data_IF_114484672873
#
_entry.id   IF_114484672873
#
_cell.length_a   1.000
_cell.length_b   1.000
_cell.length_c   1.000
_cell.angle_alpha   90.00
_cell.angle_beta   90.00
_cell.angle_gamma   90.00
#
_symmetry.space_group_name_H-M   'P 1'
#
loop_
_entity.id
_entity.type
_entity.pdbx_description
1 polymer ?
#
# COMPACT_ATOMS: atom_id res chain seq x y z
N UNK A 1 21.64 23.44 -3.90
CA UNK A 1 20.98 22.11 -3.04
C UNK A 1 20.31 21.92 -4.05
N UNK A 2 19.67 20.69 -4.83
CA UNK A 2 18.70 20.42 -5.34
C UNK A 2 18.25 19.33 -4.66
N UNK A 3 16.35 19.26 -4.00
CA UNK A 3 15.68 18.65 -3.69
C UNK A 3 14.72 18.10 -4.45
N UNK A 4 14.11 17.00 -4.29
CA UNK A 4 13.10 16.61 -4.86
C UNK A 4 11.37 16.74 -3.77
N UNK A 5 10.10 16.89 -4.55
CA UNK A 5 9.06 16.75 -3.59
C UNK A 5 8.38 15.45 -4.17
N UNK A 6 8.02 15.11 -2.95
CA UNK A 6 7.18 13.98 -2.79
C UNK A 6 5.34 14.34 -2.29
N UNK A 7 4.63 14.03 -2.97
CA UNK A 7 3.32 14.43 -2.70
C UNK A 7 2.43 12.79 -2.83
N UNK A 8 2.06 12.41 -0.72
CA UNK A 8 1.15 11.55 -0.67
C UNK A 8 0.05 12.20 -0.71
N UNK A 9 -1.07 11.73 -1.38
CA UNK A 9 -2.93 12.03 -1.63
C UNK A 9 -3.21 11.04 -0.55
N UNK A 10 -3.33 10.91 0.77
CA UNK A 10 -3.73 9.60 1.34
C UNK A 10 -5.26 9.68 1.67
N UNK A 11 -6.35 9.10 2.62
CA UNK A 11 -7.48 9.24 2.62
C UNK A 11 -7.89 10.38 3.74
N UNK A 12 -7.21 10.67 4.34
CA UNK A 12 -7.09 11.53 5.51
C UNK A 12 -6.47 12.87 5.51
N UNK A 13 -5.70 12.35 4.86
CA UNK A 13 -4.47 14.07 4.67
C UNK A 13 -3.49 13.76 3.39
N UNK A 14 -3.43 15.16 2.76
CA UNK A 14 -2.21 15.43 1.93
C UNK A 14 -1.00 14.97 3.15
N UNK A 15 -0.09 14.99 2.52
CA UNK A 15 1.47 14.83 3.03
C UNK A 15 2.18 15.58 1.93
N UNK A 16 3.18 16.23 2.12
CA UNK A 16 4.43 16.40 1.04
C UNK A 16 5.76 16.48 1.99
N UNK A 17 6.65 16.03 1.16
CA UNK A 17 8.12 16.01 1.51
C UNK A 17 9.41 16.60 0.52
N UNK A 18 9.95 17.46 0.86
CA UNK A 18 11.06 18.09 0.24
C UNK A 18 12.45 17.21 0.75
N UNK A 19 13.22 16.53 -0.12
CA UNK A 19 13.65 15.45 0.19
C UNK A 19 15.04 15.61 -0.97
N UNK A 20 16.26 15.73 -0.12
CA UNK A 20 17.80 15.85 -0.99
C UNK A 20 18.40 14.11 -1.46
N UNK A 21 18.76 14.09 -2.18
CA UNK A 21 19.80 13.06 -2.87
C UNK A 21 19.75 12.05 -1.68
N UNK A 22 20.40 12.85 -0.67
CA UNK A 22 20.93 12.08 0.47
C UNK A 22 19.88 11.31 1.73
N UNK A 23 18.64 11.98 1.41
CA UNK A 23 17.46 11.60 2.31
C UNK A 23 17.22 12.36 3.33
N UNK A 24 17.61 13.54 3.64
CA UNK A 24 17.55 14.80 4.32
C UNK A 24 16.47 15.51 3.87
N UNK A 25 15.25 15.26 4.76
CA UNK A 25 13.96 16.20 4.85
C UNK A 25 14.34 17.45 4.96
N UNK A 26 14.34 18.35 3.84
CA UNK A 26 14.37 19.66 4.17
C UNK A 26 13.15 19.98 4.51
N UNK A 27 12.20 19.73 4.33
CA UNK A 27 11.08 20.67 4.52
C UNK A 27 10.00 19.23 4.27
N UNK A 28 8.69 19.88 5.36
CA UNK A 28 7.46 18.63 5.49
C UNK A 28 6.19 19.58 5.63
N UNK A 29 5.44 19.00 4.88
CA UNK A 29 3.76 19.73 5.35
C UNK A 29 2.89 18.78 5.47
N UNK A 30 1.19 18.84 5.97
CA UNK A 30 0.14 17.94 5.82
C UNK A 30 -1.11 18.73 6.19
N UNK A 31 -2.02 18.26 5.34
CA UNK A 31 -3.74 19.11 5.80
C UNK A 31 -4.68 17.95 5.46
N UNK A 32 -5.18 18.29 6.30
CA UNK A 32 -6.31 17.24 6.67
C UNK A 32 -6.89 16.95 5.88
N UNK A 33 -7.50 15.91 5.31
CA UNK A 33 -9.16 15.94 4.20
C UNK A 33 -10.13 15.17 4.52
N UNK A 34 -11.05 15.64 4.42
CA UNK A 34 -12.42 15.32 4.77
C UNK A 34 -13.19 14.02 3.88
N UNK A 35 -14.19 13.29 4.32
CA UNK A 35 -14.87 12.44 3.63
C UNK A 35 -16.13 12.30 4.21
N UNK A 36 -17.25 11.73 3.35
CA UNK A 36 -18.52 11.06 3.65
C UNK A 36 -18.98 9.71 3.49
N UNK A 37 -19.05 9.31 5.08
CA UNK A 37 -19.58 7.61 5.05
C UNK A 37 -20.30 7.26 5.37
N UNK A 38 -21.33 6.53 4.41
CA UNK A 38 -22.59 6.36 4.74
C UNK A 38 -23.01 4.42 4.43
N UNK A 39 -22.65 3.79 5.14
CA UNK A 39 -22.97 2.35 5.20
C UNK A 39 -21.55 1.64 4.69
N UNK A 40 -21.67 0.72 2.84
CA UNK A 40 -20.58 0.72 1.68
C UNK A 40 -20.44 2.50 0.97
N UNK A 41 -20.50 3.21 1.33
CA UNK A 41 -20.03 4.07 0.32
C UNK A 41 -19.33 4.89 1.49
N UNK A 42 -18.17 5.36 0.80
CA UNK A 42 -17.34 6.67 1.27
C UNK A 42 -16.93 7.27 -0.18
N UNK A 43 -16.80 8.68 0.11
CA UNK A 43 -17.16 9.88 -1.18
C UNK A 43 -16.13 10.95 -0.72
N UNK A 44 -15.45 11.23 -1.20
CA UNK A 44 -14.66 12.45 -0.93
C UNK A 44 -15.12 13.92 -2.24
N UNK A 45 -14.81 15.09 -1.29
CA UNK A 45 -14.83 15.99 -2.46
C UNK A 45 -13.69 16.18 -3.68
N UNK A 46 -13.07 16.31 -4.50
CA UNK A 46 -12.17 16.38 -5.15
C UNK A 46 -11.04 17.55 -5.40
N UNK A 47 -12.05 18.41 -4.62
CA UNK A 47 -11.72 20.57 -4.49
C UNK A 47 -10.73 20.17 -3.61
N UNK A 48 -11.48 19.47 -2.26
CA UNK A 48 -10.54 19.24 -1.15
C UNK A 48 -8.98 18.60 -1.22
N UNK A 49 -8.66 17.88 -2.29
CA UNK A 49 -7.43 17.49 -2.56
C UNK A 49 -6.28 18.57 -2.83
N UNK A 50 -6.94 19.53 -4.12
CA UNK A 50 -6.08 20.50 -4.33
C UNK A 50 -5.68 21.29 -3.18
N UNK A 51 -6.73 22.00 -2.75
CA UNK A 51 -6.30 22.81 -1.41
C UNK A 51 -5.46 21.87 -0.16
N UNK A 52 -5.74 20.58 -0.50
CA UNK A 52 -4.81 20.40 0.57
C UNK A 52 -3.49 20.08 0.00
N UNK A 53 -3.29 19.96 -1.37
CA UNK A 53 -1.76 19.89 -1.98
C UNK A 53 -1.43 21.08 -1.92
N UNK A 54 -1.82 22.31 -2.04
CA UNK A 54 -1.72 23.49 -2.28
C UNK A 54 -1.03 24.38 -0.70
N UNK A 55 -1.60 23.38 0.39
CA UNK A 55 -1.41 23.76 1.49
C UNK A 55 -0.02 23.17 2.12
N UNK A 56 -0.13 21.23 1.63
CA UNK A 56 0.77 20.39 2.31
C UNK A 56 2.62 21.16 1.47
N UNK A 57 2.48 21.26 0.47
CA UNK A 57 2.84 21.60 -0.51
C UNK A 57 3.89 23.07 0.28
N UNK A 58 2.86 24.07 -0.11
CA UNK A 58 3.59 25.46 0.60
C UNK A 58 3.79 25.68 2.01
N UNK A 59 3.45 24.42 2.66
CA UNK A 59 4.01 24.03 4.05
C UNK A 59 5.34 23.62 3.98
N UNK A 60 5.86 22.68 3.20
CA UNK A 60 7.14 21.83 3.01
C UNK A 60 8.22 22.95 2.27
N UNK A 61 7.57 24.10 1.02
CA UNK A 61 8.47 24.99 1.15
C UNK A 61 8.86 25.92 1.57
N UNK A 62 7.84 26.35 2.75
CA UNK A 62 8.33 27.54 3.10
C UNK A 62 9.72 27.68 3.83
N UNK A 63 10.34 29.12 3.06
CA UNK A 63 11.55 29.72 3.57
C UNK A 63 12.69 28.86 3.28
N UNK A 64 12.32 28.27 1.33
CA UNK A 64 13.12 27.03 0.72
C UNK A 64 13.38 27.83 -0.40
N UNK A 65 13.53 28.94 -0.23
CA UNK A 65 13.86 30.14 -1.88
C UNK A 65 14.83 29.50 -2.46
N UNK A 66 16.12 29.11 -1.55
CA UNK A 66 17.39 28.99 -2.11
C UNK A 66 17.69 27.19 -2.68
N UNK A 67 16.02 26.71 -2.33
CA UNK A 67 16.04 25.18 -2.76
C UNK A 67 15.67 25.17 -4.34
N UNK A 68 16.75 24.05 -5.21
CA UNK A 68 16.14 23.99 -6.79
C UNK A 68 15.32 22.67 -6.38
N UNK A 69 13.84 22.79 -6.34
CA UNK A 69 12.98 21.53 -6.60
C UNK A 69 13.48 20.62 -8.12
N UNK A 70 14.11 19.83 -8.04
CA UNK A 70 14.30 18.88 -9.48
C UNK A 70 13.39 18.57 -10.11
N UNK A 71 12.11 17.93 -9.16
CA UNK A 71 10.62 17.33 -9.82
C UNK A 71 10.48 17.10 -8.82
N UNK A 72 8.98 16.83 -9.53
CA UNK A 72 7.77 16.07 -8.24
C UNK A 72 7.02 14.78 -8.71
N UNK A 73 6.64 14.00 -7.70
CA UNK A 73 5.85 13.11 -8.16
C UNK A 73 4.74 12.97 -7.21
N UNK A 74 3.68 12.64 -7.65
CA UNK A 74 2.09 12.66 -6.14
C UNK A 74 1.52 10.66 -6.26
N UNK A 75 1.65 10.52 -5.20
CA UNK A 75 1.03 9.05 -5.09
C UNK A 75 -0.66 8.98 -4.39
N UNK A 76 -1.21 8.14 -4.78
CA UNK A 76 -2.55 8.55 -4.31
C UNK A 76 -3.54 7.09 -4.25
N UNK A 77 -4.58 7.24 -3.38
CA UNK A 77 -5.01 4.97 -3.28
C UNK A 77 -5.78 4.75 -4.23
N UNK A 78 -5.32 3.69 -4.27
CA UNK A 78 -5.43 2.52 -4.58
C UNK A 78 -6.39 1.98 -5.32
N UNK A 79 -7.41 2.73 -6.54
CA UNK A 79 -8.38 2.14 -6.38
C UNK A 79 -9.53 3.16 -6.83
N UNK A 80 -8.90 4.18 -5.80
CA UNK A 80 -9.80 5.46 -5.62
C UNK A 80 -9.82 6.07 -7.15
N UNK A 81 -11.22 6.62 -7.61
CA UNK A 81 -11.89 6.70 -9.19
C UNK A 81 -12.94 8.17 -9.01
N UNK A 82 -13.03 8.71 -10.07
CA UNK A 82 -14.07 9.72 -10.42
C UNK A 82 -14.05 10.40 -11.98
N UNK A 83 -14.98 10.69 -12.32
CA UNK A 83 -15.24 11.23 -13.80
C UNK A 83 -15.08 12.55 -13.94
N UNK A 84 -14.24 13.18 -15.06
CA UNK A 84 -13.68 14.56 -15.40
C UNK A 84 -14.44 14.92 -17.00
N UNK A 85 -14.67 15.79 -17.12
CA UNK A 85 -14.94 15.97 -18.33
C UNK A 85 -13.48 16.60 -19.74
N UNK A 86 -13.98 16.63 -20.57
CA UNK A 86 -12.72 17.21 -21.10
C UNK A 86 -11.64 18.20 -21.07
N UNK A 87 -12.37 18.63 -19.85
CA UNK A 87 -11.45 19.91 -19.43
C UNK A 87 -10.90 19.49 -18.37
N UNK A 88 -10.63 18.25 -17.82
CA UNK A 88 -10.31 17.43 -16.58
C UNK A 88 -11.24 18.06 -15.33
N UNK A 89 -12.21 18.70 -15.53
CA UNK A 89 -13.13 19.55 -14.09
C UNK A 89 -13.90 18.00 -13.62
N UNK A 90 -13.79 18.05 -12.25
CA UNK A 90 -14.66 16.63 -11.90
C UNK A 90 -16.19 16.98 -12.29
N UNK A 91 -16.90 15.82 -13.06
CA UNK A 91 -18.59 15.60 -12.72
C UNK A 91 -19.10 15.36 -12.11
N UNK A 92 -18.61 14.09 -11.10
CA UNK A 92 -19.12 13.08 -10.29
C UNK A 92 -18.24 13.66 -8.85
N UNK A 93 -18.72 13.00 -7.60
CA UNK A 93 -17.95 12.71 -6.20
C UNK A 93 -17.21 11.74 -6.63
N UNK A 94 -15.70 12.03 -5.78
CA UNK A 94 -14.78 11.15 -5.86
C UNK A 94 -14.71 9.53 -5.10
N UNK A 95 -14.98 7.96 -5.56
CA UNK A 95 -15.28 7.25 -4.84
C UNK A 95 -14.22 6.41 -4.17
N UNK A 96 -14.00 6.18 -3.07
CA UNK A 96 -13.06 6.06 -2.70
C UNK A 96 -12.43 4.28 -2.19
N UNK A 97 -11.22 4.44 -2.16
CA UNK A 97 -10.76 2.80 -2.33
C UNK A 97 -11.65 1.51 -2.13
N UNK A 98 -12.15 1.99 -0.73
CA UNK A 98 -13.00 0.72 0.27
C UNK A 98 -14.39 0.93 -0.41
N UNK A 99 -14.95 1.60 -1.00
CA UNK A 99 -16.29 2.57 -1.63
C UNK A 99 -16.92 0.81 -2.19
N UNK A 100 -17.88 0.03 -1.59
CA UNK A 100 -18.52 -0.72 -2.57
C UNK A 100 -19.67 -1.08 -2.93
N UNK A 101 -20.19 0.42 -3.18
CA UNK A 101 -21.75 0.59 -3.51
C UNK A 101 -21.80 -0.29 -5.54
N UNK A 102 -20.81 -0.04 -6.22
CA UNK A 102 -21.12 -0.92 -7.33
C UNK A 102 -20.39 -2.52 -6.98
N UNK A 103 -21.32 -2.99 -6.25
CA UNK A 103 -21.03 -4.85 -6.20
C UNK A 103 -21.31 -5.03 -7.69
N UNK A 104 -22.82 -4.69 -8.15
CA UNK A 104 -23.54 -5.05 -9.20
C UNK A 104 -22.87 -5.22 -10.55
N UNK A 105 -22.04 -4.20 -10.63
CA UNK A 105 -20.84 -3.64 -12.03
C UNK A 105 -19.75 -4.70 -11.35
N UNK A 106 -19.45 -5.05 -10.64
CA UNK A 106 -18.55 -5.73 -9.76
C UNK A 106 -19.01 -7.67 -10.90
N UNK A 107 -20.10 -8.18 -10.19
CA UNK A 107 -20.90 -9.10 -10.45
C UNK A 107 -21.07 -9.36 -11.82
N UNK A 108 -20.88 -8.19 -13.06
CA UNK A 108 -21.16 -8.03 -14.39
C UNK A 108 -20.00 -8.33 -14.86
N UNK A 109 -18.70 -7.22 -14.45
CA UNK A 109 -16.86 -7.68 -14.81
C UNK A 109 -17.00 -9.18 -15.22
N UNK A 110 -17.00 -9.56 -13.33
CA UNK A 110 -16.78 -11.27 -13.28
C UNK A 110 -17.57 -12.27 -14.26
N UNK A 111 -18.55 -12.00 -14.34
CA UNK A 111 -19.57 -12.41 -15.49
C UNK A 111 -19.21 -12.89 -16.85
N UNK A 112 -18.62 -11.11 -17.05
CA UNK A 112 -17.30 -10.98 -18.76
C UNK A 112 -16.09 -11.47 -18.72
N UNK A 113 -15.66 -12.52 -17.68
CA UNK A 113 -14.08 -12.91 -17.43
C UNK A 113 -13.09 -11.97 -16.90
N UNK A 114 -13.59 -10.58 -15.93
CA UNK A 114 -12.79 -10.00 -15.41
C UNK A 114 -12.13 -10.35 -14.06
N UNK A 115 -11.24 -10.67 -13.74
CA UNK A 115 -10.86 -10.95 -12.47
C UNK A 115 -10.94 -9.06 -11.91
N UNK A 116 -11.96 -9.14 -10.98
CA UNK A 116 -11.82 -7.03 -10.23
C UNK A 116 -12.61 -7.94 -9.07
N UNK A 117 -12.02 -7.30 -7.78
CA UNK A 117 -12.58 -7.27 -6.31
C UNK A 117 -14.07 -5.84 -6.90
N UNK A 118 -15.25 -6.40 -6.00
CA UNK A 118 -16.35 -5.16 -6.19
C UNK A 118 -15.63 -3.37 -5.85
N UNK A 119 -14.55 -3.59 -4.29
CA UNK A 119 -14.05 -2.30 -4.30
C UNK A 119 -12.85 -1.64 -5.73
N UNK A 120 -12.50 -2.53 -6.04
CA UNK A 120 -11.80 -2.04 -7.81
C UNK A 120 -12.56 -0.62 -8.12
N UNK A 121 -11.38 -0.07 -8.74
CA UNK A 121 -11.86 1.19 -9.81
C UNK A 121 -12.73 0.83 -10.70
N UNK A 122 -12.64 0.06 -11.35
CA UNK A 122 -13.38 -0.69 -12.74
C UNK A 122 -14.72 -0.61 -12.17
N UNK A 123 -15.52 -1.64 -11.42
CA UNK A 123 -16.49 -1.59 -10.95
C UNK A 123 -17.11 -0.28 -10.54
N UNK A 124 -16.89 0.86 -9.87
CA UNK A 124 -17.01 2.19 -9.27
C UNK A 124 -16.86 2.73 -10.88
N UNK A 125 -16.03 2.63 -12.07
CA UNK A 125 -15.69 3.62 -12.68
C UNK A 125 -17.18 3.56 -14.04
N UNK A 126 -17.79 1.82 -13.98
CA UNK A 126 -19.16 1.69 -14.74
C UNK A 126 -20.18 2.46 -13.92
N UNK A 127 -19.98 2.43 -12.59
CA UNK A 127 -21.18 2.82 -11.67
C UNK A 127 -21.22 4.64 -11.72
N UNK A 128 -19.98 4.93 -11.79
CA UNK A 128 -19.91 6.52 -12.47
C UNK A 128 -20.39 7.13 -13.27
N UNK A 129 -20.22 6.02 -14.82
CA UNK A 129 -20.57 6.23 -16.15
C UNK A 129 -22.09 5.67 -16.36
N UNK A 130 -22.60 4.96 -15.68
CA UNK A 130 -23.88 4.81 -15.48
C UNK A 130 -24.91 5.72 -14.96
N UNK A 131 -24.14 6.36 -13.66
CA UNK A 131 -24.71 7.30 -12.97
C UNK A 131 -25.12 8.67 -13.50
N UNK A 132 -23.52 9.38 -13.72
CA UNK A 132 -23.51 10.61 -14.20
C UNK A 132 -23.06 11.01 -16.09
N UNK A 133 -23.21 9.71 -16.41
CA UNK A 133 -22.91 9.67 -18.13
C UNK A 133 -21.83 9.67 -18.75
N UNK A 134 -21.58 9.94 -19.77
CA UNK A 134 -20.11 9.70 -20.11
C UNK A 134 -19.07 10.75 -20.05
N UNK A 135 -17.73 10.11 -19.79
CA UNK A 135 -16.93 11.22 -18.60
C UNK A 135 -15.96 10.32 -19.26
N UNK A 136 -14.70 11.26 -18.89
CA UNK A 136 -13.11 10.34 -18.81
C UNK A 136 -13.07 9.98 -17.05
N UNK A 137 -12.61 8.71 -17.13
CA UNK A 137 -12.52 8.14 -15.76
C UNK A 137 -11.41 8.78 -15.42
N UNK A 138 -10.46 9.24 -14.32
CA UNK A 138 -9.56 10.00 -13.90
C UNK A 138 -9.31 9.29 -12.54
N UNK A 139 -7.91 8.70 -12.18
CA UNK A 139 -7.38 8.47 -11.00
C UNK A 139 -7.26 9.85 -9.86
N UNK A 140 -7.37 9.34 -8.78
CA UNK A 140 -7.40 10.02 -7.85
C UNK A 140 -5.32 11.56 -7.94
N UNK A 141 -4.46 10.74 -8.36
CA UNK A 141 -3.56 11.30 -8.63
C UNK A 141 -3.81 12.15 -10.10
N UNK A 142 -3.96 11.69 -10.93
CA UNK A 142 -4.31 12.17 -12.64
C UNK A 142 -4.81 13.81 -12.47
N UNK A 143 -5.80 13.93 -11.13
CA UNK A 143 -6.62 14.88 -11.22
C UNK A 143 -5.52 16.33 -10.89
N UNK A 144 -4.56 15.78 -9.84
CA UNK A 144 -3.55 16.95 -9.11
C UNK A 144 -2.69 17.17 -10.34
N UNK A 145 -2.07 16.30 -10.80
CA UNK A 145 -1.38 16.12 -12.07
C UNK A 145 -1.86 17.02 -13.29
N UNK A 146 -3.37 17.05 -13.72
CA UNK A 146 -3.82 17.97 -14.34
C UNK A 146 -3.99 19.17 -13.72
N UNK A 147 -3.53 19.31 -12.67
CA UNK A 147 -4.28 21.04 -11.89
C UNK A 147 -2.58 21.29 -11.66
N UNK A 148 -1.87 20.35 -11.67
CA UNK A 148 -0.06 21.03 -11.52
C UNK A 148 0.66 21.32 -13.16
N UNK A 149 0.29 21.03 -14.09
CA UNK A 149 0.44 20.95 -15.19
C UNK A 149 -0.77 21.87 -16.45
N UNK A 150 -1.71 21.77 -16.04
CA UNK A 150 -2.92 22.81 -17.01
C UNK A 150 -3.42 21.93 -18.29
N UNK A 151 -3.04 20.14 -18.34
CA UNK A 151 -3.07 19.28 -19.11
C UNK A 151 -3.93 17.92 -18.98
N UNK A 152 -4.57 17.60 -19.41
CA UNK A 152 -5.29 15.86 -19.13
C UNK A 152 -3.76 15.25 -18.81
N UNK A 153 -3.49 14.77 -18.40
CA UNK A 153 -2.42 13.68 -18.36
C UNK A 153 -2.75 12.14 -18.83
N UNK A 154 -1.78 11.54 -19.01
CA UNK A 154 -2.10 9.89 -19.20
C UNK A 154 -1.85 9.68 -17.29
N UNK A 155 -3.10 8.51 -17.53
CA UNK A 155 -2.45 7.83 -15.98
C UNK A 155 -1.50 6.83 -15.78
N UNK A 156 -1.26 6.60 -14.05
CA UNK A 156 0.25 5.76 -13.93
C UNK A 156 -0.59 4.06 -14.45
N UNK A 157 0.85 3.26 -14.76
CA UNK A 157 0.10 1.71 -14.64
C UNK A 157 -0.51 1.31 -13.61
N UNK A 158 0.28 2.07 -12.03
CA UNK A 158 -0.41 0.94 -10.81
C UNK A 158 -1.69 1.16 -10.63
N UNK A 159 -2.43 2.66 -10.81
CA UNK A 159 -3.35 3.04 -10.62
C UNK A 159 -4.56 2.38 -11.87
N UNK A 160 -3.83 2.44 -13.14
CA UNK A 160 -4.33 1.58 -13.73
C UNK A 160 -5.15 0.05 -13.93
N UNK A 161 -3.76 -0.69 -12.91
CA UNK A 161 -4.23 -2.16 -12.95
C UNK A 161 -5.59 -1.83 -12.05
N UNK A 162 -6.37 -1.31 -11.28
CA UNK A 162 -7.62 -1.96 -10.43
C UNK A 162 -8.74 -1.09 -11.73
N UNK A 163 -8.54 -0.23 -12.34
CA UNK A 163 -9.37 -0.39 -13.43
C UNK A 163 -9.09 -1.50 -14.61
N UNK A 164 -8.91 -2.47 -14.13
CA UNK A 164 -9.04 -3.45 -15.75
C UNK A 164 -7.93 -3.25 -16.45
N UNK A 165 -6.66 -2.62 -16.26
CA UNK A 165 -5.56 -2.59 -16.93
C UNK A 165 -4.36 -3.91 -17.38
N UNK A 166 -4.25 -4.50 -18.11
CA UNK A 166 -3.58 -5.87 -18.79
C UNK A 166 -2.26 -5.20 -18.24
N UNK A 167 -1.48 -5.39 -17.33
CA UNK A 167 0.06 -5.02 -17.46
C UNK A 167 0.80 -5.85 -17.79
N UNK A 168 0.28 -7.29 -18.33
CA UNK A 168 1.08 -8.04 -19.43
C UNK A 168 0.89 -8.04 -20.80
N UNK A 169 -0.44 -7.31 -21.19
CA UNK A 169 -0.85 -6.93 -22.11
C UNK A 169 -0.49 -5.64 -23.17
N UNK A 170 -0.47 -4.86 -21.73
CA UNK A 170 -0.31 -3.35 -21.88
C UNK A 170 -1.42 -2.89 -22.44
N UNK A 171 -2.99 -3.38 -22.25
CA UNK A 171 -4.36 -3.33 -22.67
C UNK A 171 -5.02 -3.14 -21.80
N UNK A 172 -5.97 -2.36 -21.74
CA UNK A 172 -7.35 -1.65 -21.31
C UNK A 172 -8.47 -3.08 -21.99
N UNK A 173 -9.52 -3.06 -21.08
CA UNK A 173 -10.58 -4.19 -21.51
C UNK A 173 -11.30 -3.60 -21.89
N UNK A 174 -11.11 -3.16 -23.44
CA UNK A 174 -11.77 -2.24 -24.10
C UNK A 174 -13.65 -2.27 -24.51
N UNK A 175 -13.79 -3.76 -24.67
CA UNK A 175 -15.15 -4.35 -24.42
C UNK A 175 -16.48 -3.29 -23.15
N UNK A 176 -15.69 -3.12 -22.13
CA UNK A 176 -16.56 -3.29 -20.82
C UNK A 176 -16.95 -1.44 -20.63
N UNK A 177 -15.88 -0.87 -21.65
CA UNK A 177 -16.11 0.43 -21.14
C UNK A 177 -16.23 1.29 -23.07
N UNK A 178 -17.49 2.35 -23.07
CA UNK A 178 -17.48 2.96 -23.85
C UNK A 178 -16.06 3.30 -24.69
N UNK A 179 -16.25 4.11 -25.84
CA UNK A 179 -15.18 4.64 -26.90
C UNK A 179 -14.89 5.79 -26.10
N UNK A 180 -13.21 6.47 -25.51
CA UNK A 180 -12.60 7.65 -25.35
C UNK A 180 -12.78 7.76 -24.22
N UNK A 181 -13.73 7.03 -23.11
CA UNK A 181 -13.63 6.98 -21.42
C UNK A 181 -12.34 6.89 -20.78
N UNK A 182 -11.57 6.32 -21.06
CA UNK A 182 -10.22 5.55 -20.65
C UNK A 182 -9.32 6.92 -20.72
N UNK A 183 -8.26 6.81 -19.72
CA UNK A 183 -7.03 7.72 -19.98
C UNK A 183 -5.56 6.45 -20.78
N UNK A 184 -4.84 7.12 -21.67
CA UNK A 184 -3.72 6.38 -22.28
C UNK A 184 -2.79 6.10 -21.20
N UNK A 185 -1.89 4.91 -20.82
CA UNK A 185 -1.36 4.52 -19.62
C UNK A 185 0.22 5.09 -19.85
N UNK A 186 0.80 5.25 -19.15
CA UNK A 186 2.33 5.49 -19.10
C UNK A 186 2.93 4.66 -17.95
N UNK A 187 4.06 4.24 -18.09
CA UNK A 187 4.87 3.75 -16.67
C UNK A 187 5.17 4.88 -15.55
N UNK A 188 5.07 4.24 -14.46
CA UNK A 188 5.54 5.06 -13.04
C UNK A 188 6.60 5.73 -13.53
N UNK A 189 7.24 6.93 -13.21
CA UNK A 189 8.18 7.68 -13.25
C UNK A 189 8.66 8.57 -14.54
N UNK A 190 7.42 8.51 -15.40
CA UNK A 190 7.40 9.00 -16.74
C UNK A 190 7.12 10.34 -16.51
N UNK A 191 7.87 11.01 -17.30
CA UNK A 191 7.69 12.88 -17.71
C UNK A 191 6.63 13.23 -18.03
N UNK A 192 5.46 13.74 -17.37
CA UNK A 192 4.10 14.18 -17.73
C UNK A 192 4.13 15.79 -17.71
N UNK A 193 5.16 16.20 -17.93
CA UNK A 193 4.71 17.55 -17.65
C UNK A 193 5.68 19.12 -16.94
N UNK A 194 5.81 19.90 -16.91
CA UNK A 194 5.68 21.01 -15.75
C UNK A 194 4.95 21.92 -14.90
N UNK A 195 5.08 22.39 -13.97
CA UNK A 195 3.94 22.74 -13.02
C UNK A 195 4.30 24.31 -14.09
N UNK A 196 2.77 24.00 -13.90
CA UNK A 196 2.22 25.70 -14.83
C UNK A 196 2.22 27.04 -13.94
N UNK A 197 2.14 28.17 -14.54
CA UNK A 197 2.31 29.31 -13.31
C UNK A 197 1.56 29.45 -12.36
N UNK A 198 -0.16 28.95 -13.11
CA UNK A 198 -1.01 29.36 -12.13
C UNK A 198 -0.81 28.23 -10.80
N UNK A 199 -0.92 26.79 -11.58
CA UNK A 199 0.01 26.24 -9.94
C UNK A 199 0.79 26.60 -9.33
N UNK A 200 2.18 26.96 -10.04
CA UNK A 200 2.84 27.75 -8.72
C UNK A 200 2.63 29.05 -7.74
N UNK A 201 1.85 29.54 -8.13
CA UNK A 201 1.48 30.68 -7.57
C UNK A 201 0.35 29.93 -6.58
N UNK A 202 -0.59 28.89 -6.31
CA UNK A 202 -1.28 28.38 -5.68
C UNK A 202 -0.68 27.27 -4.85
N UNK A 203 0.58 26.53 -5.27
CA UNK A 203 1.41 25.62 -4.48
C UNK A 203 2.38 26.13 -3.76
N UNK A 204 2.87 27.32 -4.05
CA UNK A 204 4.30 27.21 -4.17
C UNK A 204 5.66 26.45 -5.19
N UNK A 205 5.62 25.79 -5.70
CA UNK A 205 5.99 24.68 -6.38
C UNK A 205 7.05 25.82 -7.99
N UNK A 206 7.76 25.94 -7.80
CA UNK A 206 8.42 26.93 -9.00
C UNK A 206 7.73 26.16 -9.95
N UNK A 207 7.25 27.13 -11.07
CA UNK A 207 6.94 27.02 -12.61
C UNK A 207 8.11 25.95 -13.27
N UNK A 208 7.72 25.55 -13.71
CA UNK A 208 8.77 24.73 -14.82
C UNK A 208 9.30 23.71 -14.19
N UNK A 209 9.28 23.16 -13.03
CA UNK A 209 9.10 21.86 -12.22
C UNK A 209 8.85 20.76 -12.52
N UNK A 210 9.73 20.03 -13.00
CA UNK A 210 9.36 18.46 -14.06
C UNK A 210 8.29 17.65 -12.64
N UNK A 211 6.99 17.41 -13.42
CA UNK A 211 5.83 16.36 -13.33
C UNK A 211 6.02 15.04 -13.69
N UNK A 212 6.14 14.16 -12.43
CA UNK A 212 6.34 12.39 -12.64
C UNK A 212 5.50 12.02 -12.74
N UNK A 213 5.03 11.02 -13.66
CA UNK A 213 3.97 9.99 -13.15
C UNK A 213 4.25 8.92 -11.61
N UNK A 214 3.43 9.39 -10.65
CA UNK A 214 3.55 8.84 -9.77
C UNK A 214 2.80 6.82 -9.62
N UNK A 215 3.12 6.84 -8.11
CA UNK A 215 2.06 5.25 -8.28
C UNK A 215 1.38 5.43 -7.45
N UNK A 216 0.50 4.02 -6.75
CA UNK A 216 -0.31 3.81 -5.55
C UNK A 216 0.14 3.86 -4.33
N UNK A 217 -0.29 4.57 -3.72
CA UNK A 217 0.10 4.87 -1.99
C UNK A 217 1.05 3.03 -1.53
N UNK A 218 0.76 1.96 -1.49
CA UNK A 218 1.16 0.94 -1.31
C UNK A 218 2.39 0.87 -2.16
N UNK A 219 2.44 1.20 -3.28
CA UNK A 219 3.66 1.17 -4.32
C UNK A 219 4.83 2.42 -3.79
N UNK A 220 4.32 3.40 -3.52
CA UNK A 220 4.98 4.70 -2.91
C UNK A 220 5.31 4.15 -1.10
N UNK A 221 4.75 3.49 -0.86
CA UNK A 221 5.34 2.72 0.63
C UNK A 221 6.55 2.18 0.41
N UNK A 222 6.40 1.31 -0.58
CA UNK A 222 7.35 0.14 -1.02
C UNK A 222 8.91 0.61 -1.36
N UNK A 223 8.55 1.69 -2.31
CA UNK A 223 9.47 2.70 -2.33
C UNK A 223 10.10 3.31 -1.01
N UNK A 224 9.88 3.81 -0.14
CA UNK A 224 9.81 4.12 0.99
C UNK A 224 10.59 3.88 1.96
N UNK A 225 10.47 2.34 1.67
CA UNK A 225 10.98 0.93 2.54
C UNK A 225 12.08 0.61 2.02
N UNK A 226 13.17 0.98 0.27
CA UNK A 226 13.99 0.45 0.14
C UNK A 226 13.53 -1.16 -0.79
N UNK A 227 12.55 -1.47 -0.36
CA UNK A 227 11.99 -3.13 -0.51
C UNK A 227 11.45 -2.87 -2.48
N UNK A 228 13.23 -2.86 -3.65
CA UNK A 228 12.83 -2.72 -4.65
C UNK A 228 14.34 -3.46 -5.28
N UNK A 229 14.73 -4.16 -4.80
CA UNK A 229 15.94 -5.14 -5.42
C UNK A 229 14.98 -6.27 -5.46
N UNK A 230 15.24 -6.93 -6.60
CA UNK A 230 14.73 -8.68 -6.48
C UNK A 230 14.85 -9.42 -4.76
N UNK A 231 14.01 -9.89 -4.31
CA UNK A 231 13.82 -10.85 -3.00
C UNK A 231 13.58 -9.60 -1.82
N UNK A 232 13.71 -8.57 -2.25
CA UNK A 232 13.22 -7.38 -1.28
C UNK A 232 12.19 -7.42 -1.11
N UNK A 233 11.46 -7.19 0.37
CA UNK A 233 10.38 -6.94 0.94
C UNK A 233 10.04 -6.18 1.98
N UNK A 234 8.37 -5.53 1.79
CA UNK A 234 8.33 -4.35 2.98
C UNK A 234 6.56 -5.33 3.41
N UNK A 235 6.60 -5.55 4.72
CA UNK A 235 5.70 -5.84 5.40
C UNK A 235 4.84 -4.50 6.17
N UNK A 236 4.01 -4.11 5.56
CA UNK A 236 2.94 -3.03 6.08
C UNK A 236 2.27 -3.24 7.14
N UNK A 237 2.30 -3.06 8.23
CA UNK A 237 1.08 -3.43 9.65
C UNK A 237 1.05 -2.28 9.86
N UNK A 238 -0.86 -1.97 9.56
CA UNK A 238 -1.34 -0.99 10.01
C UNK A 238 -2.64 -1.72 9.83
N UNK A 239 -3.73 -1.14 10.04
CA UNK A 239 -5.28 -1.80 10.73
C UNK A 239 -5.39 -3.29 9.94
N UNK A 240 -4.74 -3.59 8.79
CA UNK A 240 -4.25 -5.18 8.35
C UNK A 240 -2.86 -5.09 7.33
N UNK A 241 -2.53 -6.52 7.43
CA UNK A 241 -1.39 -6.56 7.12
C UNK A 241 -0.87 -6.64 5.34
N UNK A 242 -0.27 -5.96 4.88
CA UNK A 242 0.01 -6.00 3.26
C UNK A 242 1.46 -6.00 3.67
N UNK A 243 1.98 -7.00 2.61
CA UNK A 243 3.21 -7.57 2.20
C UNK A 243 2.94 -6.90 0.68
N UNK A 244 4.26 -6.70 0.04
CA UNK A 244 4.88 -6.14 -1.18
C UNK A 244 6.45 -6.31 -1.40
N UNK A 245 6.83 -6.92 -2.55
CA UNK A 245 8.28 -7.10 -2.34
C UNK A 245 8.02 -6.96 -3.90
N UNK A 246 9.73 -6.99 -4.82
CA UNK A 246 10.39 -7.03 -5.63
C UNK A 246 10.27 -8.16 -6.63
N UNK A 247 10.14 -8.48 -7.32
CA UNK A 247 10.46 -9.85 -8.14
C UNK A 247 11.26 -9.62 -10.16
N UNK A 248 12.19 -10.44 -10.50
CA UNK A 248 12.35 -9.96 -11.91
C UNK A 248 11.09 -10.35 -13.41
N UNK A 249 10.61 -11.60 -12.64
CA UNK A 249 9.09 -12.29 -13.17
C UNK A 249 7.93 -11.95 -12.05
N UNK A 250 6.80 -12.35 -12.87
CA UNK A 250 5.15 -11.94 -12.10
C UNK A 250 5.17 -13.38 -11.27
N UNK A 251 4.53 -12.82 -10.11
CA UNK A 251 4.35 -14.04 -9.07
C UNK A 251 3.02 -14.35 -9.74
N UNK A 252 3.13 -15.46 -9.95
CA UNK A 252 1.72 -16.24 -10.72
C UNK A 252 0.68 -16.71 -9.22
N UNK A 253 -0.26 -16.17 -9.41
CA UNK A 253 -1.68 -17.02 -8.27
C UNK A 253 -3.03 -17.36 -9.25
N UNK A 254 -2.81 -18.53 -8.87
CA UNK A 254 -4.46 -19.41 -9.61
C UNK A 254 -5.39 -18.73 -8.90
N UNK A 255 -4.87 -18.08 -7.57
CA UNK A 255 -6.35 -17.99 -6.85
C UNK A 255 -6.76 -16.16 -6.79
N UNK A 256 -5.40 -15.36 -7.28
CA UNK A 256 -5.88 -14.17 -7.23
C UNK A 256 -5.33 -13.48 -6.11
N UNK A 257 -4.94 -14.05 -5.08
CA UNK A 257 -4.85 -13.20 -3.94
C UNK A 257 -3.52 -12.56 -3.90
N UNK A 258 -2.77 -12.69 -4.67
CA UNK A 258 -1.50 -12.20 -5.03
C UNK A 258 -1.65 -11.80 -6.12
N UNK A 259 -1.63 -9.64 -6.45
CA UNK A 259 -1.61 -9.24 -7.76
C UNK A 259 -0.43 -8.49 -7.59
N UNK A 260 0.28 -8.19 -9.23
CA UNK A 260 2.02 -7.76 -9.52
C UNK A 260 1.13 -6.28 -10.00
N UNK A 261 2.15 -5.14 -9.36
CA UNK A 261 2.06 -4.10 -10.04
C UNK A 261 3.37 -4.58 -10.77
N UNK A 262 3.71 -3.17 -11.98
CA UNK A 262 4.97 -3.20 -12.61
C UNK A 262 5.38 -2.33 -12.03
N UNK A 263 7.39 -1.59 -11.85
CA UNK A 263 8.14 -1.26 -11.61
C UNK A 263 8.21 -0.05 -12.66
N UNK A 264 9.00 0.66 -12.92
CA UNK A 264 9.47 1.53 -13.37
C UNK A 264 10.41 1.33 -14.60
N UNK A 265 11.17 0.28 -14.37
CA UNK A 265 12.43 -0.92 -14.64
C UNK A 265 11.75 -1.86 -15.06
N UNK A 266 10.37 -1.91 -14.94
CA UNK A 266 9.70 -2.88 -15.74
C UNK A 266 9.96 -4.29 -15.01
N UNK A 267 10.55 -4.35 -13.80
CA UNK A 267 10.52 -5.14 -12.68
C UNK A 267 9.25 -5.78 -12.14
N UNK A 268 8.60 -6.32 -11.44
CA UNK A 268 7.18 -6.73 -10.73
C UNK A 268 7.49 -6.36 -9.42
N UNK A 269 6.16 -5.95 -9.20
CA UNK A 269 6.09 -5.74 -7.43
C UNK A 269 4.89 -6.69 -7.18
N UNK A 270 5.13 -7.56 -7.32
CA UNK A 270 3.96 -8.89 -6.43
C UNK A 270 3.75 -7.83 -4.86
N UNK A 271 2.29 -8.69 -4.41
CA UNK A 271 1.94 -8.26 -2.83
C UNK A 271 0.46 -9.11 -2.85
N UNK A 272 -0.04 -9.13 -1.73
CA UNK A 272 -1.10 -8.92 -1.18
C UNK A 272 -1.39 -8.69 0.34
N UNK A 273 -2.73 -8.54 0.61
CA UNK A 273 -3.30 -7.96 1.60
C UNK A 273 -4.21 -8.73 2.13
N UNK A 274 -3.96 -8.99 3.79
CA UNK A 274 -4.43 -10.00 4.49
C UNK A 274 -5.54 -8.92 5.33
N UNK A 275 -6.62 -9.71 6.10
CA UNK A 275 -7.27 -8.69 6.31
C UNK A 275 -7.48 -8.86 7.92
N UNK A 276 -6.29 -9.57 8.54
CA UNK A 276 -5.64 -9.44 10.09
C UNK A 276 -4.42 -8.46 9.74
N UNK A 277 -4.34 -7.50 11.12
CA UNK A 277 -3.59 -7.13 10.94
C UNK A 277 -3.58 -6.42 12.65
N UNK A 278 -2.96 -5.08 12.59
CA UNK A 278 -3.15 -4.33 14.10
C UNK A 278 -4.54 -3.36 14.42
N UNK A 279 -5.23 -3.66 13.39
CA UNK A 279 -6.82 -3.13 13.66
C UNK A 279 -7.51 -4.15 15.05
N UNK A 280 -7.21 -5.32 15.22
CA UNK A 280 -8.20 -6.30 16.03
C UNK A 280 -6.95 -5.72 17.18
N UNK A 281 -6.03 -4.71 18.04
CA UNK A 281 -5.74 -4.31 18.71
C UNK A 281 -6.78 -3.08 19.60
N UNK A 282 -7.20 -2.52 18.75
CA UNK A 282 -8.42 -1.30 18.56
C UNK A 282 -9.41 -1.96 19.17
N UNK A 283 -10.00 -2.63 18.48
CA UNK A 283 -10.91 -3.59 18.29
C UNK A 283 -11.29 -3.98 19.39
N UNK A 284 -10.00 -4.95 20.15
CA UNK A 284 -10.60 -5.76 21.39
C UNK A 284 -10.05 -4.75 23.14
N UNK A 285 -9.43 -4.02 22.39
CA UNK A 285 -8.32 -3.07 23.42
C UNK A 285 -8.72 -1.88 23.21
N UNK A 286 -10.01 -0.76 23.21
CA UNK A 286 -9.68 0.47 23.04
C UNK A 286 -9.60 1.36 23.62
N UNK A 287 -8.37 1.92 23.34
CA UNK A 287 -7.70 3.00 24.32
C UNK A 287 -6.98 2.79 25.55
N UNK A 288 -6.35 1.26 25.08
CA UNK A 288 -5.13 0.84 26.11
C UNK A 288 -3.85 1.06 25.89
N UNK A 289 -3.04 1.52 26.79
CA UNK A 289 -1.71 1.76 27.41
C UNK A 289 -1.07 0.69 26.46
N UNK A 290 -1.03 0.44 25.02
CA UNK A 290 0.12 -0.67 24.03
C UNK A 290 1.17 -0.95 24.69
N UNK A 291 1.78 0.59 25.30
CA UNK A 291 3.36 0.24 25.76
C UNK A 291 3.65 -0.83 26.97
N UNK A 292 2.26 -0.30 27.70
CA UNK A 292 2.50 -1.12 29.14
C UNK A 292 1.54 -2.37 29.24
N UNK A 293 0.67 -2.92 27.73
CA UNK A 293 0.45 -4.18 27.65
C UNK A 293 1.74 -5.03 26.65
N UNK A 294 2.53 -4.22 26.07
CA UNK A 294 3.34 -4.80 25.52
C UNK A 294 4.61 -5.05 26.94
N UNK A 295 4.98 -4.69 27.39
CA UNK A 295 5.85 -4.60 28.22
C UNK A 295 4.96 -5.80 29.19
N UNK A 296 3.86 -6.11 29.36
CA UNK A 296 3.28 -7.21 30.32
C UNK A 296 3.90 -8.68 29.61
N UNK A 297 3.19 -8.77 28.36
CA UNK A 297 3.36 -9.29 26.80
C UNK A 297 4.35 -10.41 26.67
N UNK A 298 5.49 -9.62 27.16
CA UNK A 298 6.37 -10.50 27.19
C UNK A 298 6.77 -11.70 28.34
N UNK A 299 6.01 -11.72 29.06
CA UNK A 299 6.21 -13.00 30.21
C UNK A 299 5.51 -13.86 29.58
N UNK A 300 4.32 -14.08 28.30
CA UNK A 300 3.59 -14.85 27.76
C UNK A 300 4.28 -15.28 26.27
N UNK A 301 5.38 -16.34 26.20
CA UNK A 301 5.91 -16.13 25.16
C UNK A 301 6.42 -18.21 25.16
N UNK A 302 5.98 -18.47 24.66
CA UNK A 302 4.45 -18.65 23.97
C UNK A 302 3.40 -18.24 24.28
N UNK A 303 2.09 -17.31 24.31
CA UNK A 303 0.96 -16.80 24.80
C UNK A 303 0.04 -18.43 24.95
N UNK A 304 -0.65 -18.68 26.33
CA UNK A 304 -1.27 -20.03 26.07
C UNK A 304 -2.78 -19.75 24.93
N UNK A 305 -2.67 -18.70 24.49
CA UNK A 305 -3.86 -19.20 23.62
C UNK A 305 -3.29 -18.43 22.13
N UNK A 306 -3.48 -19.05 21.02
CA UNK A 306 -3.55 -19.11 19.34
C UNK A 306 -4.49 -18.10 19.11
N UNK A 307 -4.04 -17.27 18.21
CA UNK A 307 -4.85 -16.73 17.35
C UNK A 307 -5.13 -16.85 16.05
N UNK A 308 -5.62 -16.29 15.62
CA UNK A 308 -5.76 -15.86 14.07
C UNK A 308 -7.12 -14.61 14.12
N UNK A 309 -6.53 -13.48 14.24
CA UNK A 309 -7.12 -12.43 14.98
C UNK A 309 -7.81 -11.77 14.02
N UNK A 310 -9.04 -11.85 13.53
CA UNK A 310 -9.29 -11.52 11.74
C UNK A 310 -10.59 -10.35 13.23
N UNK A 311 -10.42 -9.31 12.37
CA UNK A 311 -11.65 -8.04 13.12
C UNK A 311 -12.90 -8.46 12.03
N UNK A 312 -13.05 -8.52 11.31
CA UNK A 312 -14.91 -8.75 10.16
C UNK A 312 -14.52 -10.32 9.52
N UNK A 313 -15.35 -11.31 9.21
CA UNK A 313 -15.73 -11.48 8.16
C UNK A 313 -14.78 -11.75 7.01
N UNK A 314 -14.04 -12.97 6.74
CA UNK A 314 -13.55 -12.65 5.53
C UNK A 314 -12.18 -12.50 5.56
N UNK A 315 -10.93 -13.59 4.68
CA UNK A 315 -9.89 -13.46 4.68
C UNK A 315 -9.19 -13.01 3.02
N UNK A 316 -8.64 -12.78 2.80
CA UNK A 316 -8.10 -12.44 1.43
C UNK A 316 -6.74 -12.89 1.03
N UNK A 317 -6.05 -13.04 1.80
CA UNK A 317 -4.65 -13.64 1.91
C UNK A 317 -3.91 -13.92 3.26
N UNK A 318 -3.03 -14.88 3.15
CA UNK A 318 -2.63 -15.78 2.21
C UNK A 318 -3.40 -16.64 1.53
N UNK A 319 -4.44 -16.68 1.89
CA UNK A 319 -5.94 -17.38 1.28
C UNK A 319 -7.05 -16.47 1.39
N UNK A 320 -7.80 -17.39 0.29
CA UNK A 320 -9.30 -16.91 0.53
C UNK A 320 -10.19 -17.49 0.65
N UNK A 321 -11.02 -17.25 1.63
CA UNK A 321 -11.66 -17.54 2.40
C UNK A 321 -12.95 -16.49 2.76
N UNK A 322 -13.88 -16.62 2.46
CA UNK A 322 -15.30 -15.44 2.92
C UNK A 322 -15.74 -15.89 4.31
N UNK A 323 -15.81 -17.00 3.87
CA UNK A 323 -16.40 -17.70 5.59
C UNK A 323 -15.47 -17.26 6.92
N UNK A 324 -14.34 -17.04 6.54
CA UNK A 324 -13.25 -17.14 7.80
C UNK A 324 -13.70 -16.35 8.89
N UNK A 325 -13.61 -16.53 10.34
CA UNK A 325 -14.13 -15.62 11.44
C UNK A 325 -12.29 -15.92 12.18
N UNK A 326 -12.51 -14.64 13.31
CA UNK A 326 -11.84 -14.86 13.99
C UNK A 326 -11.79 -16.09 14.50
N UNK A 327 -10.62 -16.40 14.73
CA UNK A 327 -9.96 -17.72 15.69
C UNK A 327 -8.98 -17.63 16.94
N UNK A 328 -9.37 -18.61 17.89
CA UNK A 328 -8.50 -18.45 19.31
C UNK A 328 -8.53 -20.59 20.15
N UNK A 329 -7.36 -20.86 19.98
CA UNK A 329 -7.68 -22.05 20.06
C UNK A 329 -6.48 -21.63 22.36
N UNK A 330 -7.68 -22.17 22.93
CA UNK A 330 -6.87 -22.11 24.32
C UNK A 330 -7.67 -21.08 25.16
N UNK A 331 -7.60 -20.35 26.21
CA UNK A 331 -8.22 -19.62 27.19
C UNK A 331 -6.93 -18.84 28.01
N UNK A 332 -6.97 -17.43 27.42
CA UNK A 332 -6.20 -16.47 28.07
C UNK A 332 -5.95 -16.21 29.49
N UNK A 333 -5.53 -16.70 30.39
CA UNK A 333 -4.88 -16.28 31.74
C UNK A 333 -4.97 -14.78 32.07
N UNK A 334 -5.25 -14.03 31.15
CA UNK A 334 -5.34 -12.44 31.67
C UNK A 334 -5.02 -11.73 30.24
N UNK A 335 -5.24 -10.23 30.50
CA UNK A 335 -5.63 -9.40 29.11
C UNK A 335 -3.90 -9.32 28.49
N UNK A 336 -3.08 -9.51 29.44
CA UNK A 336 -1.68 -9.73 28.78
C UNK A 336 -1.64 -10.96 27.89
N UNK A 337 -2.05 -11.83 28.02
CA UNK A 337 -1.62 -13.42 27.49
C UNK A 337 -2.71 -12.90 26.43
N UNK A 338 -3.77 -12.68 26.42
CA UNK A 338 -4.56 -12.67 25.17
C UNK A 338 -4.04 -11.48 24.32
N UNK A 339 -3.20 -10.43 25.03
CA UNK A 339 -2.89 -9.30 24.02
C UNK A 339 -1.35 -9.96 23.88
N UNK A 340 -0.51 -10.53 23.65
CA UNK A 340 0.52 -11.80 23.36
C UNK A 340 -0.26 -12.22 22.50
N UNK A 341 -1.17 -13.55 22.59
CA UNK A 341 -1.77 -13.88 21.60
C UNK A 341 -1.92 -13.25 20.14
N UNK A 342 -3.17 -12.10 20.50
CA UNK A 342 -3.27 -11.61 19.54
C UNK A 342 -1.55 -10.71 18.46
N UNK A 343 -0.45 -10.30 19.26
CA UNK A 343 0.31 -10.14 18.80
C UNK A 343 0.97 -11.18 17.92
N UNK A 344 1.35 -12.45 18.73
CA UNK A 344 1.83 -13.58 18.10
C UNK A 344 0.89 -14.03 16.26
N UNK A 345 -0.31 -14.50 16.77
CA UNK A 345 -1.38 -14.42 15.88
C UNK A 345 -1.27 -13.69 14.62
N UNK A 346 -1.00 -11.86 14.47
CA UNK A 346 -0.57 -11.47 13.20
C UNK A 346 1.05 -11.88 12.94
N UNK A 347 1.86 -11.93 13.75
CA UNK A 347 2.90 -12.45 13.22
C UNK A 347 2.72 -13.89 13.10
N UNK A 348 2.13 -14.52 13.45
CA UNK A 348 2.25 -16.00 12.61
C UNK A 348 1.31 -15.93 11.24
N UNK A 349 0.45 -14.89 11.01
CA UNK A 349 -0.33 -14.71 9.59
C UNK A 349 1.07 -14.13 8.66
N UNK A 350 1.75 -12.94 9.40
CA UNK A 350 3.10 -12.98 8.43
C UNK A 350 3.56 -13.78 7.94
N UNK A 351 3.82 -14.63 8.90
CA UNK A 351 4.96 -15.95 8.52
C UNK A 351 4.14 -16.79 7.74
N UNK A 352 2.90 -17.03 7.39
CA UNK A 352 2.12 -17.74 6.46
C UNK A 352 2.17 -17.24 5.43
N UNK A 353 1.66 -15.67 5.62
CA UNK A 353 1.64 -14.77 4.07
C UNK A 353 3.16 -14.87 3.35
N UNK A 354 4.19 -15.18 3.74
CA UNK A 354 5.87 -15.51 3.55
C UNK A 354 5.82 -17.01 2.96
N UNK A 355 5.47 -17.75 3.51
CA UNK A 355 5.49 -19.13 3.06
C UNK A 355 4.72 -19.22 2.09
N UNK A 356 3.26 -18.57 1.70
CA UNK A 356 2.52 -18.64 0.82
C UNK A 356 3.56 -18.05 -0.17
N UNK A 357 4.23 -16.97 -0.49
CA UNK A 357 4.93 -16.25 -1.54
C UNK A 357 5.47 -17.33 -2.03
N UNK A 358 6.36 -18.05 -0.84
CA UNK A 358 7.83 -18.97 -1.40
C UNK A 358 6.80 -19.75 -2.02
N UNK A 359 5.79 -20.42 -1.23
CA UNK A 359 4.98 -21.49 -2.52
C UNK A 359 4.68 -21.45 -3.58
N UNK A 360 4.51 -19.86 -3.78
CA UNK A 360 4.02 -19.62 -5.40
C UNK A 360 5.42 -19.11 -6.56
N UNK A 361 6.88 -19.54 -5.26
CA UNK A 361 8.09 -19.30 -6.37
C UNK A 361 8.37 -17.85 -6.41
N UNK A 362 7.94 -16.79 -5.09
CA UNK A 362 8.07 -15.38 -5.47
C UNK A 362 9.75 -15.59 -4.01
N UNK A 363 11.03 -15.06 -4.85
CA UNK A 363 11.96 -14.28 -4.43
C UNK A 363 11.80 -13.73 -2.87
N UNK A 364 12.50 -14.48 -1.72
CA UNK A 364 12.29 -13.86 -0.58
C UNK A 364 13.78 -13.90 0.11
N UNK A 365 15.00 -14.16 -0.79
CA UNK A 365 16.23 -13.96 -0.34
C UNK A 365 17.11 -12.69 -0.11
N UNK A 366 16.21 -11.53 -0.27
CA UNK A 366 16.81 -10.34 -0.25
C UNK A 366 16.25 -9.83 1.14
N UNK A 367 16.50 -8.66 1.72
CA UNK A 367 15.85 -7.94 2.96
C UNK A 367 14.87 -7.67 2.87
N UNK A 368 13.86 -7.87 4.56
CA UNK A 368 12.28 -7.80 4.87
C UNK A 368 12.44 -6.45 5.91
N UNK A 369 11.30 -5.24 5.28
CA UNK A 369 11.80 -4.15 6.38
C UNK A 369 9.92 -4.31 6.62
N UNK A 370 10.01 -3.37 7.46
CA UNK A 370 8.91 -3.41 8.26
C UNK A 370 8.44 -2.02 8.60
N UNK A 371 7.30 -1.78 8.39
CA UNK A 371 6.69 -0.50 7.68
C UNK A 371 5.26 -0.51 8.39
N UNK A 372 4.47 1.00 8.66
CA UNK A 372 3.17 0.84 9.51
C UNK A 372 3.52 1.65 10.74
N UNK A 373 1.94 1.05 11.00
CA UNK A 373 1.48 2.16 12.62
C UNK A 373 1.83 0.70 13.79
N UNK A 374 1.99 -0.47 13.01
CA UNK A 374 2.90 -1.75 14.52
C UNK A 374 4.01 -1.76 14.27
N UNK A 375 5.01 -0.91 13.54
CA UNK A 375 6.50 -0.97 13.69
C UNK A 375 6.78 -0.31 14.17
N UNK A 376 6.03 0.79 15.08
CA UNK A 376 6.35 1.78 16.29
C UNK A 376 6.83 1.12 17.64
N UNK A 377 6.03 -0.36 17.64
CA UNK A 377 6.26 -1.40 18.86
C UNK A 377 7.61 -1.76 18.55
N UNK A 378 8.99 -1.45 19.39
CA UNK A 378 10.08 -2.13 19.29
C UNK A 378 9.72 -3.68 19.67
N UNK A 379 9.20 -4.05 20.75
CA UNK A 379 8.64 -5.46 21.25
C UNK A 379 8.49 -6.28 20.02
N UNK A 380 6.83 -5.42 19.12
CA UNK A 380 6.14 -6.05 18.34
C UNK A 380 7.02 -6.67 17.32
N UNK A 381 7.98 -5.64 17.20
CA UNK A 381 9.14 -5.69 15.63
C UNK A 381 9.92 -7.04 16.51
N UNK A 382 11.13 -7.16 17.26
CA UNK A 382 11.51 -8.16 17.70
C UNK A 382 10.66 -9.42 17.97
N UNK A 383 9.34 -9.68 18.26
CA UNK A 383 8.81 -10.44 18.14
C UNK A 383 8.51 -11.15 17.29
N UNK A 384 7.98 -10.21 16.10
CA UNK A 384 7.94 -10.30 14.30
C UNK A 384 9.00 -10.96 14.07
N UNK A 385 10.36 -10.62 14.38
CA UNK A 385 11.54 -11.39 13.86
C UNK A 385 11.93 -12.38 14.26
N UNK A 386 11.20 -13.06 15.60
CA UNK A 386 11.61 -14.01 16.03
C UNK A 386 11.26 -15.18 15.50
N UNK A 387 9.55 -14.74 14.95
CA UNK A 387 8.72 -15.76 14.49
C UNK A 387 9.15 -15.52 13.02
N UNK A 388 9.23 -14.76 12.64
CA UNK A 388 9.75 -15.13 10.90
C UNK A 388 11.20 -15.58 10.78
N UNK A 389 12.09 -15.90 11.95
CA UNK A 389 13.24 -16.17 12.09
C UNK A 389 14.02 -15.78 11.00
N UNK A 390 14.29 -14.19 11.27
CA UNK A 390 15.16 -13.39 9.72
C UNK A 390 14.75 -12.29 10.32
N UNK A 391 16.24 -11.60 9.55
CA UNK A 391 16.74 -10.04 9.75
C UNK A 391 15.53 -9.44 9.17
N UNK A 392 15.23 -8.25 10.07
CA UNK A 392 14.27 -7.11 9.78
C UNK A 392 14.94 -5.84 9.74
N UNK A 393 14.07 -4.48 8.49
CA UNK A 393 14.76 -3.48 8.83
C UNK A 393 13.76 -2.69 9.22
N UNK A 394 14.09 -1.70 9.80
CA UNK A 394 12.86 -0.67 10.45
C UNK A 394 13.17 0.85 10.21
N UNK A 395 12.89 1.57 8.85
CA UNK A 395 13.33 3.00 8.42
C UNK A 395 13.27 3.60 9.08
N UNK A 396 13.62 5.03 9.57
CA UNK A 396 13.99 6.04 9.94
C UNK A 396 12.35 7.02 9.31
N UNK A 397 12.14 6.69 8.09
CA UNK A 397 11.23 7.23 7.55
C UNK A 397 10.45 6.63 7.11
N UNK A 398 8.87 6.61 6.80
CA UNK A 398 8.44 5.14 5.86
C UNK A 398 7.53 6.29 5.35
N UNK A 399 7.04 7.47 5.21
CA UNK A 399 5.73 8.24 4.71
C UNK A 399 6.02 8.19 3.27
N UNK A 400 4.53 7.47 2.52
CA UNK A 400 4.85 7.23 1.23
C UNK A 400 5.39 8.22 0.35
N UNK A 401 5.13 9.88 0.81
CA UNK A 401 5.60 11.23 0.18
C UNK A 401 7.62 10.84 -0.31
N UNK A 402 8.50 10.33 0.77
CA UNK A 402 9.70 9.95 0.72
C UNK A 402 10.02 8.92 -0.74
N UNK A 403 8.57 8.45 -0.94
CA UNK A 403 8.81 7.48 -1.78
C UNK A 403 8.65 7.86 -3.36
N UNK A 404 7.68 8.77 -3.33
CA UNK A 404 7.17 9.99 -4.28
C UNK A 404 8.84 10.69 -4.70
N UNK A 405 9.27 11.11 -3.85
CA UNK A 405 10.42 11.92 -3.44
C UNK A 405 11.68 11.54 -4.68
N UNK A 406 12.13 9.83 -4.70
CA UNK A 406 12.66 9.41 -5.17
C UNK A 406 12.07 8.87 -6.63
N UNK A 407 11.11 8.67 -6.62
CA UNK A 407 10.55 8.37 -8.12
C UNK A 407 10.60 9.57 -8.61
N UNK A 408 10.49 10.93 -8.10
CA UNK A 408 11.11 12.36 -8.60
C UNK A 408 12.37 12.51 -8.93
N UNK A 409 13.27 11.85 -8.36
CA UNK A 409 14.21 12.02 -8.73
C UNK A 409 14.72 10.86 -9.61
N UNK A 410 14.75 9.72 -9.82
CA UNK A 410 14.51 8.67 -11.00
C UNK A 410 14.04 9.17 -12.00
N UNK A 411 12.38 9.70 -11.98
CA UNK A 411 12.17 10.29 -13.51
C UNK A 411 12.87 11.14 -13.65
N UNK A 412 13.48 12.51 -13.36
CA UNK A 412 13.80 13.33 -14.11
C UNK A 412 15.77 13.14 -13.95
N UNK A 413 16.05 11.80 -14.41
CA UNK A 413 17.15 10.98 -14.65
C UNK A 413 18.11 11.43 -13.47
N UNK A 414 17.96 12.04 -12.41
CA UNK A 414 19.20 12.53 -11.38
C UNK A 414 20.06 11.37 -11.02
N UNK A 415 19.18 10.25 -10.77
CA UNK A 415 19.79 9.01 -10.47
C UNK A 415 19.78 7.56 -11.50
N UNK A 416 20.44 7.01 -11.50
CA UNK A 416 20.38 5.40 -12.94
C UNK A 416 18.98 4.62 -12.78
N UNK A 417 18.84 4.24 -11.62
CA UNK A 417 17.81 3.52 -11.27
C UNK A 417 16.48 4.13 -10.16
N UNK A 418 15.64 3.66 -9.87
CA UNK A 418 14.38 3.63 -8.75
C UNK A 418 15.14 3.15 -7.57
N UNK A 419 15.54 2.08 -7.68
CA UNK A 419 16.70 1.74 -6.37
C UNK A 419 17.81 2.22 -5.69
N UNK A 420 18.66 2.51 -6.37
CA UNK A 420 19.38 3.63 -6.47
C UNK A 420 19.73 4.99 -5.36
N UNK A 421 18.29 5.73 -6.17
CA UNK A 421 17.31 6.39 -5.71
C UNK A 421 16.86 6.62 -4.20
N UNK A 422 16.12 5.16 -3.98
CA UNK A 422 15.69 4.75 -2.55
C UNK A 422 16.87 4.46 -1.69
N UNK A 423 18.03 3.66 -2.16
CA UNK A 423 19.09 3.01 -1.39
C UNK A 423 19.51 4.59 -0.97
N UNK A 424 19.81 5.61 -1.56
CA UNK A 424 20.41 7.11 -1.39
C UNK A 424 19.41 7.82 -0.53
N UNK A 425 18.26 7.77 -0.54
CA UNK A 425 17.27 8.62 0.03
C UNK A 425 16.35 8.27 1.51
N UNK A 426 16.53 6.81 1.33
CA UNK A 426 15.83 5.81 2.42
C UNK A 426 17.33 5.42 3.60
N UNK A 427 17.10 6.28 5.15
CA UNK A 427 18.02 5.36 6.05
C UNK A 427 17.39 4.39 6.84
N UNK A 428 18.19 3.04 6.72
CA UNK A 428 17.95 2.32 7.86
C UNK A 428 17.44 3.01 9.04
N UNK A 429 17.17 2.60 9.80
CA UNK A 429 16.76 2.85 11.38
C UNK A 429 17.37 1.98 11.97
N UNK A 430 16.70 0.52 12.46
CA UNK A 430 17.19 -0.27 13.51
C UNK A 430 16.83 -1.63 12.61
N UNK A 431 17.61 -2.22 12.65
CA UNK A 431 18.43 -3.78 11.87
C UNK A 431 17.93 -4.36 13.18
N UNK A 432 17.09 -5.67 13.38
CA UNK A 432 16.74 -6.42 14.66
C UNK A 432 16.88 -7.68 13.92
N UNK A 433 17.54 -8.64 14.25
CA UNK A 433 18.00 -9.95 14.53
C UNK A 433 17.47 -10.90 15.14
N UNK A 434 16.47 -12.17 14.52
CA UNK A 434 15.71 -12.81 15.15
C UNK A 434 16.72 -13.72 15.77
N UNK A 435 16.19 -13.86 17.50
CA UNK A 435 16.68 -14.73 18.52
C UNK A 435 16.32 -16.30 18.05
N UNK A 436 17.67 -17.00 17.54
CA UNK A 436 16.92 -18.53 17.13
C UNK A 436 16.26 -19.24 18.47
N UNK A 437 16.95 -19.24 20.11
CA UNK A 437 16.20 -19.83 20.65
C UNK A 437 14.62 -19.41 20.95
N UNK A 438 14.15 -18.48 21.03
CA UNK A 438 13.04 -17.35 20.59
C UNK A 438 12.46 -17.32 19.59
N UNK A 439 12.62 -18.11 17.97
CA UNK A 439 12.23 -18.73 16.82
C UNK A 439 11.52 -19.71 16.96
N UNK A 440 12.56 -20.84 17.82
CA UNK A 440 11.83 -22.71 18.26
C UNK A 440 10.37 -22.36 19.40
N UNK A 441 10.85 -21.36 20.55
CA UNK A 441 9.59 -21.20 21.15
C UNK A 441 8.22 -21.33 20.16
N UNK A 442 7.90 -20.77 19.06
CA UNK A 442 7.22 -20.37 18.34
C UNK A 442 6.27 -21.58 17.84
N UNK A 443 7.55 -22.43 17.29
CA UNK A 443 7.31 -23.23 15.84
C UNK A 443 5.91 -24.76 16.54
N UNK A 444 5.34 -24.94 17.99
CA UNK A 444 4.64 -25.46 18.19
C UNK A 444 3.27 -24.76 17.46
N UNK A 445 3.66 -23.54 18.19
CA UNK A 445 2.06 -22.54 18.31
C UNK A 445 1.60 -22.24 16.55
N UNK A 446 2.53 -22.06 16.31
CA UNK A 446 2.34 -21.93 14.46
C UNK A 446 2.14 -23.03 13.81
N UNK A 447 2.59 -24.40 13.72
CA UNK A 447 2.19 -25.33 13.79
C UNK A 447 1.11 -25.88 13.87
N UNK A 448 0.62 -25.73 15.11
CA UNK A 448 -0.99 -25.86 15.21
C UNK A 448 -1.74 -25.01 14.75
N UNK A 449 -1.54 -23.67 14.39
CA UNK A 449 -2.57 -22.46 13.60
C UNK A 449 -2.57 -23.20 12.37
N UNK A 450 -1.94 -23.65 11.63
CA UNK A 450 -2.24 -24.67 10.12
C UNK A 450 -2.77 -25.40 10.08
N UNK A 451 -2.36 -26.19 11.50
CA UNK A 451 -3.50 -27.29 11.20
C UNK A 451 -4.88 -27.46 11.25
N UNK A 452 -5.19 -26.17 12.42
CA UNK A 452 -5.99 -25.61 12.51
C UNK A 452 -7.40 -24.76 11.48
N UNK A 453 -6.39 -24.33 10.60
CA UNK A 453 -6.75 -23.31 9.48
C UNK A 453 -7.04 -24.17 8.16
N UNK A 454 -6.65 -25.49 7.87
CA UNK A 454 -6.19 -26.46 7.12
C UNK A 454 -8.06 -27.44 7.84
N UNK A 455 -8.04 -27.88 9.31
CA UNK A 455 -9.37 -28.34 9.20
C UNK A 455 -10.31 -27.67 9.08
N UNK A 456 -10.45 -26.60 9.17
CA UNK A 456 -11.33 -26.04 8.70
C UNK A 456 -11.95 -25.48 7.21
N UNK A 457 -10.79 -26.05 6.43
CA UNK A 457 -11.03 -25.91 5.13
C UNK A 457 -10.71 -24.33 4.50
N UNK A 458 -9.98 -23.75 5.17
CA UNK A 458 -9.66 -22.21 5.31
C UNK A 458 -8.13 -22.30 4.25
N UNK A 459 -7.42 -22.93 4.88
CA UNK A 459 -6.12 -23.11 4.36
C UNK A 459 -5.81 -24.42 3.41
N UNK A 460 -5.43 -24.39 1.85
CA UNK A 460 -5.46 -25.29 0.97
C UNK A 460 -4.55 -26.24 1.64
N UNK A 461 -4.59 -27.84 1.42
CA UNK A 461 -3.68 -28.70 1.88
C UNK A 461 -2.50 -28.07 1.54
N UNK A 462 -2.31 -28.11 0.05
CA UNK A 462 -1.05 -27.72 -0.15
C UNK A 462 0.27 -26.82 0.84
N UNK A 463 -0.64 -25.68 0.81
CA UNK A 463 0.11 -24.24 1.03
C UNK A 463 0.33 -24.78 2.36
N UNK A 464 -0.63 -25.51 3.16
CA UNK A 464 -0.30 -25.97 4.59
C UNK A 464 0.97 -27.18 4.53
N UNK A 465 0.73 -27.83 3.76
CA UNK A 465 2.24 -29.12 3.41
C UNK A 465 3.40 -28.14 3.16
N UNK A 466 3.39 -26.93 2.12
CA UNK A 466 4.44 -25.92 1.97
C UNK A 466 4.92 -25.41 3.29
N UNK A 467 3.82 -24.45 4.43
CA UNK A 467 4.32 -24.00 5.64
C UNK A 467 4.48 -24.71 6.47
N UNK A 468 4.14 -26.45 6.47
CA UNK A 468 5.03 -27.36 7.97
C UNK A 468 6.29 -27.83 7.43
N UNK A 469 6.71 -28.11 5.84
CA UNK A 469 8.06 -28.08 5.57
C UNK A 469 8.72 -26.99 6.06
N UNK A 470 8.62 -25.91 6.10
CA UNK A 470 9.52 -24.70 6.84
C UNK A 470 9.46 -24.35 8.02
N UNK A 471 9.00 -25.43 8.98
CA UNK A 471 9.15 -25.26 10.28
C UNK A 471 10.74 -25.52 10.92
#
# INVERSE_FOLDING_TARGET
MTAWLGIDLGTQSVRALLVTEDGTVLGSGSAPLGGRREGVRHEQDPGQWWDGVCAAAGAALQGRSRVRVGGLAVCGTSGTVLLTDGAGRPMSPALMYDDARAAEEGKRARAAGLAVQDTWALPKALWLLGTYGPGRITHQPDLIVSLLTGELPPTDSSHALKTGYDLQRDAWPTRVFPENTLPDVVRPGTRLGEVSPTAAEATGIPAGTPVIAGMTDGCAAQIAAGALRPGAWNSVLGTTLVLKGASPTPVRDATGVVYNHRAPDGSWLPGGASSVGAGVLDALFPGADRAALDAQAAAFEPSGVITYPLVAQGERFPFLAPEATSLSLGVPDSDADLWAGLLQGVAFTERLSLDYLDHLGAPLDGPLTFTGGGARSAYWNQLRADVLGREVRVPRETEPALGMAALASFGTGATPTLADAADGMVSTGTVLEPQANRTALFTEAYARLIDELEARGWLPEEVAGHARERL
#
